data_IF_299685008816
#
_entry.id   IF_299685008816
#
_cell.length_a   1.000
_cell.length_b   1.000
_cell.length_c   1.000
_cell.angle_alpha   90.00
_cell.angle_beta   90.00
_cell.angle_gamma   90.00
#
_symmetry.space_group_name_H-M   'P 1'
#
loop_
_entity.id
_entity.type
_entity.pdbx_description
1 polymer ?
#
# COMPACT_ATOMS: atom_id res chain seq x y z
N UNK A 1 -54.75 -20.84 -9.67
CA UNK A 1 -53.32 -21.35 -9.43
C UNK A 1 -52.87 -20.67 -10.20
N UNK A 2 -51.72 -19.61 -10.30
CA UNK A 2 -50.31 -19.39 -11.10
C UNK A 2 -49.00 -19.29 -10.50
N UNK A 3 -48.14 -20.30 -10.87
CA UNK A 3 -47.32 -20.57 -10.25
C UNK A 3 -46.31 -19.65 -10.81
N UNK A 4 -45.88 -18.52 -10.11
CA UNK A 4 -45.06 -17.45 -10.23
C UNK A 4 -43.56 -18.69 -10.34
N UNK A 5 -42.74 -18.51 -11.11
CA UNK A 5 -41.32 -18.80 -11.53
C UNK A 5 -40.25 -17.55 -10.76
N UNK A 6 -39.77 -17.63 -9.53
CA UNK A 6 -38.90 -16.98 -8.78
C UNK A 6 -37.43 -17.44 -9.57
N UNK A 7 -37.36 -16.07 -10.65
CA UNK A 7 -35.53 -16.21 -11.24
C UNK A 7 -34.78 -16.22 -9.42
N UNK A 8 -33.70 -16.70 -9.46
CA UNK A 8 -32.68 -16.57 -8.58
C UNK A 8 -31.51 -15.57 -9.17
N UNK A 9 -31.48 -14.55 -9.56
CA UNK A 9 -30.42 -13.83 -9.58
C UNK A 9 -29.37 -14.56 -8.90
N UNK A 10 -28.39 -14.93 -9.70
CA UNK A 10 -27.06 -15.21 -9.33
C UNK A 10 -25.95 -14.20 -9.75
N UNK A 11 -25.46 -13.19 -8.42
CA UNK A 11 -24.48 -12.27 -9.08
C UNK A 11 -23.67 -13.02 -9.34
N UNK A 12 -22.92 -13.24 -10.69
CA UNK A 12 -21.69 -13.69 -10.86
C UNK A 12 -20.31 -12.23 -10.97
N UNK A 13 -19.58 -12.58 -10.00
CA UNK A 13 -18.77 -11.74 -9.80
C UNK A 13 -18.03 -11.46 -11.41
N UNK A 14 -17.84 -10.89 -11.61
CA UNK A 14 -16.62 -10.68 -13.04
C UNK A 14 -15.03 -10.26 -12.84
N UNK A 15 -14.31 -10.96 -12.20
CA UNK A 15 -12.82 -10.91 -11.92
C UNK A 15 -12.31 -11.03 -13.25
N UNK A 16 -11.83 -9.66 -13.99
CA UNK A 16 -10.94 -9.90 -15.16
C UNK A 16 -9.38 -9.83 -14.69
N UNK A 17 -8.77 -11.17 -15.67
CA UNK A 17 -7.20 -11.12 -15.30
C UNK A 17 -6.53 -10.67 -16.01
N UNK A 18 -5.05 -9.81 -15.86
CA UNK A 18 -4.63 -9.04 -16.95
C UNK A 18 -3.03 -9.41 -16.68
N UNK A 19 -2.74 -9.58 -17.46
CA UNK A 19 -0.57 -9.62 -17.64
C UNK A 19 0.11 -8.73 -17.20
N UNK A 20 0.93 -9.41 -16.10
CA UNK A 20 1.62 -8.10 -15.40
C UNK A 20 3.59 -7.78 -16.15
N UNK A 21 4.33 -6.88 -16.02
CA UNK A 21 5.58 -7.15 -16.40
C UNK A 21 6.42 -7.17 -15.23
N UNK A 22 6.16 -8.54 -14.31
CA UNK A 22 6.49 -8.15 -13.03
C UNK A 22 7.92 -8.55 -12.85
N UNK A 23 8.64 -8.87 -14.02
CA UNK A 23 10.08 -9.38 -14.52
C UNK A 23 10.84 -8.47 -14.48
N UNK A 24 10.75 -7.53 -14.45
CA UNK A 24 11.62 -6.05 -15.14
C UNK A 24 12.49 -5.71 -13.52
N UNK A 25 11.93 -6.08 -12.63
CA UNK A 25 12.37 -5.64 -10.86
C UNK A 25 13.42 -6.55 -10.61
N UNK A 26 12.65 -7.89 -10.44
CA UNK A 26 13.45 -9.03 -10.21
C UNK A 26 15.14 -9.16 -11.35
N UNK A 27 15.53 -8.59 -12.56
CA UNK A 27 16.52 -8.71 -12.67
C UNK A 27 17.25 -7.43 -12.70
N UNK A 28 16.85 -6.78 -10.99
CA UNK A 28 17.74 -5.62 -10.37
C UNK A 28 18.03 -5.90 -9.14
N UNK A 29 17.83 -7.30 -8.89
CA UNK A 29 18.56 -7.48 -8.07
C UNK A 29 19.89 -8.80 -7.94
N UNK A 30 21.32 -7.88 -7.95
CA UNK A 30 22.29 -8.74 -8.40
C UNK A 30 22.70 -9.43 -7.54
N UNK A 31 22.50 -10.56 -7.74
CA UNK A 31 23.12 -11.81 -7.13
C UNK A 31 24.45 -11.91 -7.53
N UNK A 32 25.18 -11.09 -7.92
CA UNK A 32 26.54 -11.84 -8.29
C UNK A 32 27.44 -11.48 -7.17
N UNK A 33 27.60 -12.38 -5.97
CA UNK A 33 28.76 -12.69 -5.02
C UNK A 33 28.15 -14.24 -3.98
N UNK A 34 28.77 -14.97 -4.16
CA UNK A 34 28.86 -16.07 -2.96
C UNK A 34 27.97 -17.28 -2.71
N UNK A 35 27.85 -17.90 -3.44
CA UNK A 35 28.21 -19.73 -2.77
C UNK A 35 27.80 -20.75 -3.60
N UNK A 36 28.71 -21.34 -4.10
CA UNK A 36 28.91 -23.15 -4.28
C UNK A 36 27.94 -23.81 -3.79
N UNK A 37 26.82 -23.84 -3.25
CA UNK A 37 26.41 -25.20 -2.48
C UNK A 37 25.98 -26.30 -3.69
N UNK A 38 26.54 -26.94 -4.34
CA UNK A 38 25.61 -27.75 -5.34
C UNK A 38 24.96 -29.34 -4.95
N UNK A 39 23.86 -28.80 -4.54
CA UNK A 39 22.81 -29.38 -4.14
C UNK A 39 22.56 -30.51 -5.90
N UNK A 40 23.55 -31.29 -5.87
CA UNK A 40 23.15 -32.70 -7.56
C UNK A 40 21.85 -33.14 -7.44
N UNK A 41 20.89 -32.90 -7.60
CA UNK A 41 19.76 -33.48 -7.96
C UNK A 41 19.51 -34.21 -9.23
N UNK A 42 20.11 -35.51 -9.09
CA UNK A 42 19.99 -36.16 -10.29
C UNK A 42 18.95 -36.86 -10.61
N UNK A 43 18.78 -36.59 -11.97
CA UNK A 43 17.63 -37.09 -12.81
C UNK A 43 17.57 -38.20 -13.31
N UNK A 44 17.24 -39.15 -12.68
CA UNK A 44 17.03 -40.76 -12.88
C UNK A 44 15.17 -40.36 -13.50
N UNK A 45 14.87 -40.32 -15.17
CA UNK A 45 13.62 -40.10 -15.29
C UNK A 45 12.66 -41.43 -15.64
N UNK A 46 13.33 -42.65 -14.97
CA UNK A 46 12.07 -43.65 -14.88
C UNK A 46 11.96 -44.38 -13.77
N UNK A 47 11.67 -43.09 -12.53
CA UNK A 47 11.29 -43.89 -11.04
C UNK A 47 9.94 -43.07 -10.98
N UNK A 48 8.83 -43.91 -10.24
CA UNK A 48 7.60 -43.06 -9.75
C UNK A 48 8.13 -41.69 -9.18
N UNK A 49 7.01 -41.32 -9.33
CA UNK A 49 7.02 -39.54 -8.84
C UNK A 49 7.29 -39.68 -7.65
N UNK A 50 8.58 -38.78 -6.63
CA UNK A 50 8.91 -39.00 -5.93
C UNK A 50 8.07 -38.82 -4.16
N UNK A 51 6.62 -38.02 -5.31
CA UNK A 51 5.67 -37.61 -4.10
C UNK A 51 4.69 -38.42 -4.37
N UNK A 52 3.70 -39.28 -3.59
CA UNK A 52 2.84 -40.15 -3.73
C UNK A 52 1.18 -39.35 -3.27
N UNK A 53 1.56 -38.41 -2.52
CA UNK A 53 0.45 -37.38 -2.09
C UNK A 53 0.34 -35.97 -2.06
N UNK A 54 -0.54 -35.34 -1.44
CA UNK A 54 -0.35 -33.68 -1.89
C UNK A 54 0.78 -33.29 -0.36
N UNK A 55 0.68 -33.91 0.71
CA UNK A 55 1.44 -33.50 1.53
C UNK A 55 3.16 -34.05 1.34
N UNK A 56 3.67 -34.73 0.51
CA UNK A 56 4.99 -35.01 -0.09
C UNK A 56 5.35 -33.92 -0.82
N UNK A 57 4.10 -33.58 -1.78
CA UNK A 57 4.09 -32.31 -2.59
C UNK A 57 4.93 -31.05 -1.61
N UNK A 58 3.79 -30.76 -0.76
CA UNK A 58 4.13 -29.83 0.45
C UNK A 58 5.17 -29.48 1.09
N UNK A 59 5.84 -31.09 1.75
CA UNK A 59 7.57 -31.35 2.11
C UNK A 59 8.39 -31.07 1.07
N UNK A 60 8.18 -31.79 -0.08
CA UNK A 60 9.24 -31.14 -1.63
C UNK A 60 9.41 -29.77 -1.49
N UNK A 61 7.82 -29.06 -1.62
CA UNK A 61 7.80 -27.89 -1.77
C UNK A 61 8.67 -26.95 -0.66
N UNK A 62 8.38 -27.08 0.63
CA UNK A 62 8.91 -26.51 2.07
C UNK A 62 10.89 -26.66 1.83
N UNK A 63 11.19 -27.44 1.26
CA UNK A 63 13.09 -28.16 0.81
C UNK A 63 13.02 -27.41 0.30
N UNK A 64 12.22 -27.56 -1.23
CA UNK A 64 13.12 -26.99 -2.28
C UNK A 64 13.02 -25.65 -2.10
N UNK A 65 12.06 -25.02 -1.77
CA UNK A 65 11.64 -23.54 -2.60
C UNK A 65 11.24 -22.86 -0.80
N UNK A 66 10.81 -22.77 0.32
CA UNK A 66 10.50 -22.28 1.20
C UNK A 66 11.95 -22.28 2.26
N UNK A 67 12.36 -23.22 2.38
CA UNK A 67 13.54 -23.63 3.11
C UNK A 67 14.63 -22.16 2.74
N UNK A 68 15.11 -22.26 1.28
CA UNK A 68 16.24 -21.68 0.76
C UNK A 68 15.23 -20.06 0.80
N UNK A 69 13.96 -19.72 0.66
CA UNK A 69 13.52 -18.31 0.36
C UNK A 69 13.79 -18.08 2.00
N UNK A 70 13.76 -18.69 2.95
CA UNK A 70 14.15 -17.86 4.16
C UNK A 70 15.10 -17.91 4.78
N UNK A 71 15.99 -18.95 4.28
CA UNK A 71 17.67 -18.46 4.62
C UNK A 71 18.18 -17.21 3.67
N UNK A 72 17.72 -17.19 2.47
CA UNK A 72 18.35 -15.66 1.85
C UNK A 72 17.29 -14.40 2.61
N UNK A 73 16.28 -14.45 2.92
CA UNK A 73 15.30 -13.23 3.93
C UNK A 73 16.40 -13.08 4.94
N UNK A 74 16.74 -13.96 5.85
CA UNK A 74 17.20 -14.10 7.48
C UNK A 74 18.55 -13.39 7.08
N UNK A 75 20.22 -13.86 5.85
CA UNK A 75 21.32 -14.26 5.45
C UNK A 75 21.10 -12.21 4.62
N UNK A 76 20.30 -12.02 3.62
CA UNK A 76 20.67 -10.96 2.59
C UNK A 76 19.82 -9.97 3.10
N UNK A 77 18.88 -9.94 3.81
CA UNK A 77 17.71 -8.96 4.31
C UNK A 77 17.75 -8.61 5.38
N UNK A 78 17.71 -9.45 6.63
CA UNK A 78 17.67 -9.50 8.28
C UNK A 78 16.11 -9.28 8.02
N UNK A 79 15.40 -10.32 7.42
CA UNK A 79 14.13 -10.07 7.84
C UNK A 79 13.59 -11.46 7.76
N UNK A 80 13.39 -11.87 9.47
CA UNK A 80 13.36 -13.19 9.99
C UNK A 80 11.79 -13.73 9.70
N UNK A 81 11.12 -14.12 8.73
CA UNK A 81 10.13 -14.64 8.48
C UNK A 81 10.07 -16.22 8.62
N UNK A 82 8.70 -16.78 8.50
CA UNK A 82 8.61 -18.23 8.51
C UNK A 82 7.59 -18.44 7.42
N UNK A 83 7.18 -19.99 6.89
CA UNK A 83 5.85 -20.22 6.08
C UNK A 83 5.47 -21.87 7.12
N UNK A 84 4.27 -21.18 7.69
CA UNK A 84 3.48 -22.03 8.46
C UNK A 84 2.17 -22.17 7.89
N UNK A 85 1.60 -23.19 8.34
CA UNK A 85 -0.14 -23.72 7.97
C UNK A 85 -0.88 -22.82 8.35
N UNK A 86 -2.07 -22.80 7.67
CA UNK A 86 -3.02 -21.23 8.09
C UNK A 86 -3.67 -21.24 9.27
N UNK A 87 -3.42 -22.07 10.31
CA UNK A 87 -4.07 -21.84 11.47
C UNK A 87 -3.66 -20.80 12.54
N UNK A 88 -2.41 -20.97 11.92
CA UNK A 88 -1.40 -20.11 12.73
C UNK A 88 -1.28 -18.68 12.37
N UNK A 89 -2.21 -17.87 11.56
CA UNK A 89 -1.90 -16.70 10.80
C UNK A 89 -3.21 -16.19 9.69
N UNK A 90 -4.31 -16.81 9.38
CA UNK A 90 -5.08 -16.31 8.71
C UNK A 90 -6.67 -16.14 9.53
N UNK A 91 -7.21 -15.51 9.31
CA UNK A 91 -8.96 -15.64 9.65
C UNK A 91 -9.87 -16.53 9.27
N UNK A 92 -9.52 -16.34 7.31
CA UNK A 92 -10.40 -17.09 6.55
C UNK A 92 -9.84 -18.47 5.91
N UNK A 93 -10.61 -19.13 5.89
CA UNK A 93 -9.99 -20.18 4.67
C UNK A 93 -9.08 -21.10 5.41
N UNK A 94 -8.28 -22.05 4.18
CA UNK A 94 -7.07 -22.99 4.72
C UNK A 94 -6.10 -23.38 3.48
N UNK A 95 -5.75 -22.40 3.03
CA UNK A 95 -4.23 -22.03 2.52
C UNK A 95 -3.47 -22.62 2.95
N UNK A 96 -2.88 -23.69 1.93
CA UNK A 96 -1.35 -24.62 2.87
C UNK A 96 -0.39 -23.79 3.19
N UNK A 97 -0.24 -22.87 2.81
CA UNK A 97 0.88 -22.33 3.45
C UNK A 97 0.88 -20.92 3.43
N UNK A 98 1.23 -20.01 4.80
CA UNK A 98 1.41 -18.76 4.68
C UNK A 98 2.31 -17.84 5.38
N UNK A 99 3.26 -17.12 4.59
CA UNK A 99 4.13 -16.46 5.30
C UNK A 99 4.35 -14.94 5.92
N UNK A 100 4.76 -15.58 7.16
CA UNK A 100 4.55 -14.45 8.19
C UNK A 100 5.78 -14.14 8.83
N UNK A 101 6.22 -12.54 9.14
CA UNK A 101 7.06 -12.55 9.80
C UNK A 101 6.80 -11.90 10.99
N UNK A 102 8.01 -12.19 12.36
CA UNK A 102 7.77 -12.13 13.27
C UNK A 102 8.70 -11.04 13.97
N UNK A 103 8.14 -9.26 12.90
CA UNK A 103 9.14 -8.46 13.10
C UNK A 103 8.85 -8.05 14.53
N UNK A 104 7.72 -7.90 15.18
CA UNK A 104 7.10 -6.82 16.40
C UNK A 104 5.88 -7.90 17.16
N UNK A 105 5.83 -8.18 18.43
CA UNK A 105 4.90 -8.49 19.03
C UNK A 105 3.28 -8.19 18.14
N UNK A 106 3.43 -7.01 18.15
CA UNK A 106 2.09 -6.76 17.59
C UNK A 106 1.90 -7.14 15.78
N UNK A 107 2.70 -7.56 15.18
CA UNK A 107 2.83 -8.21 14.13
C UNK A 107 3.24 -9.70 13.54
N UNK A 108 3.02 -10.54 14.97
CA UNK A 108 3.65 -11.97 15.43
C UNK A 108 1.93 -12.70 14.79
N UNK A 109 2.16 -13.53 13.44
CA UNK A 109 1.79 -13.82 13.33
C UNK A 109 1.00 -13.53 11.94
N UNK A 110 0.81 -12.57 11.66
CA UNK A 110 0.12 -11.42 11.13
C UNK A 110 0.74 -11.98 9.04
N UNK A 111 -0.33 -13.24 8.49
CA UNK A 111 -0.12 -13.47 6.90
C UNK A 111 0.03 -12.24 6.29
N UNK A 112 1.30 -12.67 5.49
CA UNK A 112 1.80 -11.66 4.74
C UNK A 112 1.49 -11.86 3.07
N UNK A 113 1.49 -13.17 2.81
CA UNK A 113 1.70 -13.98 1.46
C UNK A 113 0.85 -15.19 1.53
N UNK A 114 0.13 -15.55 0.88
CA UNK A 114 -0.56 -17.22 0.80
C UNK A 114 -0.15 -17.61 -0.28
N UNK A 115 0.27 -19.20 0.16
CA UNK A 115 0.88 -19.93 -1.16
C UNK A 115 -0.01 -21.13 -1.38
N UNK A 116 -0.51 -21.72 -2.44
CA UNK A 116 -1.12 -22.65 -2.08
C UNK A 116 -0.47 -23.82 -3.02
N UNK A 117 -0.71 -25.26 -2.74
CA UNK A 117 0.35 -26.28 -3.72
C UNK A 117 -0.77 -26.88 -4.14
N UNK A 118 -0.20 -27.39 -4.91
CA UNK A 118 -1.17 -28.45 -5.63
C UNK A 118 0.13 -29.28 -6.35
N UNK A 119 -1.09 -30.81 -6.55
CA UNK A 119 -0.01 -31.84 -7.07
C UNK A 119 0.25 -31.06 -8.73
N UNK A 120 1.41 -31.88 -9.60
CA UNK A 120 1.28 -31.99 -11.12
C UNK A 120 0.08 -32.35 -11.61
N UNK A 121 -0.52 -34.33 -11.00
CA UNK A 121 -1.29 -34.59 -11.46
C UNK A 121 -2.54 -34.20 -11.10
N UNK A 122 -2.69 -33.31 -10.44
CA UNK A 122 -3.97 -32.53 -10.07
C UNK A 122 -4.14 -31.08 -10.99
N UNK A 123 -3.16 -30.61 -11.13
CA UNK A 123 -3.54 -29.35 -11.83
C UNK A 123 -2.11 -29.45 -12.55
N UNK A 124 -2.52 -29.82 -13.94
CA UNK A 124 -1.56 -29.57 -15.41
C UNK A 124 -0.77 -28.17 -15.17
N UNK A 125 0.43 -27.84 -15.65
CA UNK A 125 1.31 -26.61 -15.20
C UNK A 125 0.67 -25.63 -16.87
N UNK A 126 -0.06 -24.57 -17.04
CA UNK A 126 -0.08 -23.96 -18.24
C UNK A 126 0.55 -22.93 -18.32
N UNK A 127 1.04 -22.99 -19.87
CA UNK A 127 2.12 -22.45 -20.61
C UNK A 127 1.73 -20.77 -20.10
N UNK A 128 0.06 -20.23 -20.51
CA UNK A 128 -0.29 -19.46 -20.49
C UNK A 128 -1.60 -19.37 -19.39
N UNK A 129 -1.71 -18.92 -18.03
CA UNK A 129 -2.28 -19.65 -17.05
C UNK A 129 -3.39 -18.32 -17.36
N UNK A 130 -3.53 -17.32 -18.38
CA UNK A 130 -4.24 -16.21 -18.17
C UNK A 130 -5.10 -16.49 -19.39
N UNK A 131 -4.55 -17.22 -20.66
CA UNK A 131 -5.11 -17.29 -21.59
C UNK A 131 -6.16 -18.70 -21.53
N UNK A 132 -5.35 -19.83 -20.37
CA UNK A 132 -6.58 -21.03 -19.99
C UNK A 132 -7.57 -20.65 -19.55
N UNK A 133 -7.46 -19.91 -18.38
CA UNK A 133 -8.28 -19.46 -17.35
C UNK A 133 -9.45 -18.78 -17.95
N UNK A 134 -9.23 -17.61 -18.76
CA UNK A 134 -10.21 -16.88 -19.83
C UNK A 134 -11.11 -18.17 -20.47
N UNK A 135 -10.10 -18.92 -21.33
CA UNK A 135 -11.00 -19.65 -22.09
C UNK A 135 -12.05 -20.59 -21.17
N UNK A 136 -11.56 -21.54 -20.23
CA UNK A 136 -12.14 -22.42 -19.56
C UNK A 136 -13.64 -21.78 -18.90
N UNK A 137 -13.37 -20.47 -18.65
CA UNK A 137 -14.39 -19.45 -18.16
C UNK A 137 -15.73 -18.73 -19.05
N UNK A 138 -14.93 -18.82 -20.40
CA UNK A 138 -16.16 -18.55 -21.30
C UNK A 138 -16.81 -19.83 -22.23
N UNK A 139 -15.84 -20.77 -21.67
CA UNK A 139 -16.69 -22.59 -22.69
C UNK A 139 -18.06 -23.04 -21.63
N UNK A 140 -18.80 -21.83 -20.48
CA UNK A 140 -19.72 -22.40 -20.10
C UNK A 140 -19.65 -23.63 -19.54
N UNK A 141 -18.66 -24.57 -19.33
CA UNK A 141 -18.65 -25.84 -19.07
C UNK A 141 -18.31 -25.99 -17.46
N UNK A 142 -18.65 -26.92 -16.62
CA UNK A 142 -18.47 -27.00 -15.48
C UNK A 142 -16.97 -26.37 -15.22
N UNK A 143 -17.09 -25.96 -13.92
CA UNK A 143 -15.92 -25.13 -13.36
C UNK A 143 -14.58 -26.11 -13.47
N UNK A 144 -13.66 -25.98 -14.38
CA UNK A 144 -12.64 -26.20 -14.37
C UNK A 144 -11.43 -26.01 -13.12
N UNK A 145 -11.07 -27.21 -13.12
CA UNK A 145 -9.92 -27.39 -11.58
C UNK A 145 -9.02 -25.93 -11.80
N UNK A 146 -8.69 -25.72 -12.96
CA UNK A 146 -7.73 -24.41 -13.10
C UNK A 146 -9.00 -22.81 -12.40
N UNK A 147 -10.07 -22.97 -12.45
CA UNK A 147 -10.91 -21.93 -12.41
C UNK A 147 -10.90 -21.95 -11.04
N UNK A 148 -11.73 -23.27 -10.23
CA UNK A 148 -11.60 -23.22 -8.93
C UNK A 148 -10.00 -22.98 -8.11
N UNK A 149 -9.52 -23.59 -8.23
CA UNK A 149 -7.98 -23.02 -7.72
C UNK A 149 -7.64 -21.60 -8.27
N UNK A 150 -7.32 -20.67 -8.67
CA UNK A 150 -7.23 -19.59 -8.75
C UNK A 150 -8.27 -18.41 -8.40
N UNK A 151 -9.99 -19.01 -8.07
CA UNK A 151 -10.74 -18.55 -7.36
C UNK A 151 -10.52 -18.49 -5.97
N UNK A 152 -10.03 -20.01 -5.84
CA UNK A 152 -9.43 -20.25 -4.17
C UNK A 152 -8.68 -19.23 -4.04
N UNK A 153 -7.52 -19.27 -4.30
CA UNK A 153 -5.95 -18.29 -4.34
C UNK A 153 -6.74 -16.83 -4.04
N UNK A 154 -7.67 -16.28 -4.89
CA UNK A 154 -8.41 -15.07 -5.27
C UNK A 154 -9.41 -14.72 -3.37
N UNK A 155 -9.93 -15.94 -3.19
CA UNK A 155 -10.59 -15.84 -2.38
C UNK A 155 -10.09 -15.81 -0.56
N UNK A 156 -8.48 -16.21 -0.92
CA UNK A 156 -7.85 -16.27 0.21
C UNK A 156 -7.31 -15.07 0.58
N UNK A 157 -6.85 -14.63 -0.75
CA UNK A 157 -6.36 -12.81 -1.00
C UNK A 157 -7.27 -12.25 -0.30
N UNK A 158 -8.33 -12.20 -0.62
CA UNK A 158 -9.99 -10.59 -0.83
C UNK A 158 -10.40 -11.43 0.93
N UNK A 159 -10.41 -12.59 1.33
CA UNK A 159 -10.90 -12.22 2.79
C UNK A 159 -10.35 -12.44 3.90
N UNK A 160 -8.54 -12.92 3.50
CA UNK A 160 -7.23 -12.51 4.60
C UNK A 160 -6.71 -10.80 4.52
N UNK A 161 -7.55 -9.81 3.46
CA UNK A 161 -6.97 -8.70 2.75
C UNK A 161 -5.92 -8.40 2.39
N UNK A 162 -5.11 -9.57 2.01
CA UNK A 162 -3.73 -9.75 1.08
C UNK A 162 -3.60 -9.08 0.18
N UNK A 163 -2.86 -8.82 -0.14
CA UNK A 163 -2.50 -8.09 -1.78
C UNK A 163 -1.70 -9.36 -2.34
N UNK A 164 -1.10 -10.02 -2.06
CA UNK A 164 -0.39 -10.98 -2.99
C UNK A 164 -0.30 -12.37 -2.60
N UNK A 165 -0.35 -13.01 -3.20
CA UNK A 165 -0.70 -15.02 -3.40
C UNK A 165 0.21 -15.83 -4.53
N UNK A 166 0.43 -16.59 -4.39
CA UNK A 166 1.11 -17.54 -5.07
C UNK A 166 0.64 -18.73 -5.12
N UNK A 167 0.36 -19.67 -6.31
CA UNK A 167 -0.10 -20.60 -6.72
C UNK A 167 1.45 -21.82 -6.79
N UNK A 168 1.38 -23.09 -6.79
CA UNK A 168 2.26 -23.84 -6.85
C UNK A 168 2.23 -25.08 -7.05
N UNK A 169 2.76 -25.96 -8.25
CA UNK A 169 2.24 -27.29 -8.68
C UNK A 169 3.73 -27.79 -8.70
N UNK A 170 4.61 -27.39 -7.88
CA UNK A 170 5.92 -27.99 -7.94
C UNK A 170 6.60 -27.70 -9.32
N UNK A 171 6.11 -27.77 -10.99
CA UNK A 171 6.47 -27.84 -11.39
C UNK A 171 6.85 -26.42 -12.21
N UNK A 172 5.71 -25.37 -11.47
CA UNK A 172 6.09 -23.84 -12.09
C UNK A 172 5.40 -23.37 -10.53
N UNK A 173 5.90 -21.99 -10.61
CA UNK A 173 5.34 -21.14 -9.45
C UNK A 173 4.59 -20.04 -10.20
N UNK A 174 3.65 -19.48 -10.17
CA UNK A 174 2.46 -18.47 -10.20
C UNK A 174 2.62 -17.27 -9.12
N UNK A 175 2.89 -15.86 -9.62
CA UNK A 175 2.66 -14.84 -8.45
C UNK A 175 0.88 -14.08 -8.73
N UNK A 176 0.85 -14.02 -7.68
CA UNK A 176 -1.25 -13.17 -8.08
C UNK A 176 -0.62 -11.50 -7.16
N UNK A 177 -0.90 -10.74 -7.94
CA UNK A 177 -1.16 -9.66 -7.27
C UNK A 177 -2.65 -9.01 -7.48
N UNK A 178 -2.90 -8.77 -6.41
CA UNK A 178 -5.00 -7.99 -5.90
C UNK A 178 -4.71 -6.66 -6.56
N UNK A 179 -4.74 -6.30 -7.30
CA UNK A 179 -4.83 -4.47 -7.67
C UNK A 179 -6.18 -4.28 -7.46
N UNK A 180 -7.24 -4.70 -7.63
CA UNK A 180 -8.62 -4.07 -7.10
C UNK A 180 -9.39 -5.40 -6.45
N UNK A 181 -10.48 -5.10 -6.16
CA UNK A 181 -11.56 -5.82 -5.48
C UNK A 181 -11.74 -6.80 -6.67
N UNK A 182 -11.83 -6.91 -8.07
CA UNK A 182 -12.30 -7.24 -9.22
C UNK A 182 -11.13 -7.43 -10.07
N UNK A 183 -9.56 -7.56 -9.74
CA UNK A 183 -8.76 -7.11 -10.76
C UNK A 183 -7.95 -8.23 -9.99
N UNK A 184 -7.19 -9.45 -10.97
CA UNK A 184 -6.35 -10.14 -10.32
C UNK A 184 -5.04 -10.17 -11.94
N UNK A 185 -3.98 -9.87 -11.00
CA UNK A 185 -2.76 -9.80 -12.00
C UNK A 185 -2.01 -11.24 -11.59
N UNK A 186 -1.32 -11.82 -12.84
CA UNK A 186 -0.44 -12.84 -12.56
C UNK A 186 0.78 -12.76 -13.08
N UNK A 187 1.60 -13.07 -12.61
CA UNK A 187 3.07 -13.44 -13.28
C UNK A 187 3.40 -14.54 -14.61
N UNK A 188 4.08 -14.51 -15.16
CA UNK A 188 4.54 -15.26 -16.00
C UNK A 188 5.26 -17.26 -15.25
N UNK A 189 4.63 -18.15 -15.48
CA UNK A 189 5.48 -19.15 -14.92
C UNK A 189 6.99 -19.24 -14.32
N UNK A 190 7.13 -19.43 -13.47
CA UNK A 190 8.74 -19.27 -12.95
C UNK A 190 8.70 -20.92 -12.75
N UNK A 191 9.48 -21.98 -13.80
CA UNK A 191 9.69 -23.47 -13.81
C UNK A 191 10.61 -23.60 -12.66
N UNK A 192 10.28 -24.62 -12.46
CA UNK A 192 11.53 -25.44 -11.60
C UNK A 192 12.94 -25.91 -12.30
N UNK A 193 12.59 -25.63 -13.70
CA UNK A 193 14.32 -25.43 -14.69
C UNK A 193 14.56 -24.40 -14.23
N UNK A 194 14.25 -23.47 -14.64
CA UNK A 194 14.81 -21.72 -14.09
C UNK A 194 15.82 -21.98 -13.27
N UNK A 195 17.07 -20.77 -13.67
CA UNK A 195 17.93 -21.24 -12.63
C UNK A 195 18.52 -19.71 -12.15
N UNK A 196 18.91 -18.79 -11.68
CA UNK A 196 18.99 -17.46 -10.96
C UNK A 196 18.26 -16.81 -10.51
N UNK A 197 17.87 -15.56 -11.25
CA UNK A 197 16.81 -14.80 -10.95
C UNK A 197 15.55 -14.91 -11.54
N UNK A 198 15.45 -16.11 -12.13
CA UNK A 198 14.21 -16.81 -12.86
C UNK A 198 14.04 -17.89 -12.19
N UNK A 199 14.53 -18.33 -11.37
CA UNK A 199 13.92 -19.36 -10.50
C UNK A 199 12.94 -19.48 -9.92
N UNK A 200 12.28 -20.12 -9.34
CA UNK A 200 11.00 -19.93 -8.46
C UNK A 200 11.47 -19.25 -7.47
N UNK A 201 12.37 -19.90 -6.64
CA UNK A 201 13.09 -19.33 -5.19
C UNK A 201 13.65 -18.09 -5.37
N UNK A 202 13.90 -17.73 -6.49
CA UNK A 202 14.68 -15.86 -6.39
C UNK A 202 12.81 -15.46 -6.58
N UNK A 203 12.32 -15.95 -7.07
CA UNK A 203 10.72 -15.40 -7.03
C UNK A 203 9.85 -15.64 -5.95
N UNK A 204 10.15 -16.12 -5.01
CA UNK A 204 9.68 -16.37 -3.59
C UNK A 204 10.36 -15.06 -2.72
N UNK A 205 11.70 -15.57 -2.87
CA UNK A 205 12.51 -14.62 -2.25
C UNK A 205 12.05 -13.00 -2.02
N UNK A 206 11.91 -12.41 -3.63
CA UNK A 206 11.14 -11.27 -4.10
C UNK A 206 10.03 -11.33 -3.54
N UNK A 207 9.30 -11.80 -3.87
CA UNK A 207 7.69 -11.57 -2.96
C UNK A 207 7.57 -11.33 -1.55
N UNK A 208 8.40 -12.30 -0.98
CA UNK A 208 8.55 -12.20 0.35
C UNK A 208 8.94 -11.10 1.22
N UNK A 209 10.35 -10.98 0.21
CA UNK A 209 11.20 -9.77 0.67
C UNK A 209 9.95 -7.98 0.59
N UNK A 210 9.46 -8.28 -0.88
CA UNK A 210 8.35 -7.28 -1.10
C UNK A 210 7.32 -6.96 -0.20
N UNK A 211 6.41 -8.03 0.13
CA UNK A 211 5.13 -7.95 1.14
C UNK A 211 5.53 -7.13 2.62
N UNK A 212 6.99 -7.50 3.05
CA UNK A 212 7.43 -7.30 4.04
C UNK A 212 7.91 -5.27 4.18
N UNK A 213 8.74 -5.42 2.95
CA UNK A 213 9.04 -3.98 2.55
C UNK A 213 8.18 -2.86 2.23
N UNK A 214 7.66 -3.30 1.41
CA UNK A 214 6.61 -2.01 0.95
C UNK A 214 5.41 -2.27 1.34
N UNK A 215 4.98 -3.35 1.90
CA UNK A 215 3.48 -3.05 2.68
C UNK A 215 3.75 -2.64 4.12
N UNK A 216 4.68 -2.93 5.16
CA UNK A 216 4.74 -2.37 5.99
C UNK A 216 4.59 -0.83 6.16
N UNK A 217 5.41 -0.01 4.49
CA UNK A 217 4.92 1.55 4.63
C UNK A 217 3.57 2.05 4.58
N UNK A 218 2.67 0.77 4.40
CA UNK A 218 1.22 1.29 3.27
C UNK A 218 0.07 0.64 4.95
N UNK A 219 0.87 -0.19 5.34
CA UNK A 219 -0.35 -0.45 6.89
C UNK A 219 -0.30 -0.08 8.16
N UNK A 220 0.15 1.73 7.80
CA UNK A 220 -0.78 2.74 9.06
C UNK A 220 -2.47 2.74 8.57
N UNK A 221 -2.81 1.55 7.90
CA UNK A 221 -4.27 1.26 7.73
C UNK A 221 -4.55 0.61 8.86
N UNK A 222 -3.98 0.15 9.50
CA UNK A 222 -4.05 -1.23 10.86
C UNK A 222 -4.14 0.45 12.22
N UNK A 223 -3.80 0.93 12.04
CA UNK A 223 -3.53 2.15 13.09
C UNK A 223 -5.34 2.86 13.24
N UNK A 224 -5.41 2.57 12.17
CA UNK A 224 -7.37 3.07 12.63
C UNK A 224 -8.46 2.13 13.47
N UNK A 225 -7.78 0.52 12.90
CA UNK A 225 -8.66 -0.15 13.81
C UNK A 225 -8.21 -0.70 14.63
N UNK A 226 -6.99 -0.72 15.36
CA UNK A 226 -6.89 -0.61 16.55
C UNK A 226 -6.55 0.61 17.53
N UNK A 227 -6.55 1.56 16.81
CA UNK A 227 -6.26 2.99 18.15
C UNK A 227 -7.54 3.08 18.04
N UNK A 228 -8.01 3.75 18.93
CA UNK A 228 -9.45 3.96 19.74
C UNK A 228 -9.03 5.88 18.73
N UNK A 229 -10.22 6.09 18.06
CA UNK A 229 -10.24 7.10 16.97
C UNK A 229 -11.42 8.31 17.63
N UNK A 230 -11.09 9.38 18.31
CA UNK A 230 -12.26 10.41 19.18
C UNK A 230 -12.62 11.35 17.97
N UNK A 231 -13.60 11.43 16.94
CA UNK A 231 -13.36 12.59 16.66
C UNK A 231 -14.27 13.74 17.55
N UNK A 232 -14.21 15.12 17.23
CA UNK A 232 -14.42 16.13 17.99
C UNK A 232 -15.26 17.06 17.62
N UNK A 233 -14.33 17.41 16.36
CA UNK A 233 -15.03 18.78 15.59
C UNK A 233 -14.84 18.14 14.12
N UNK A 234 -16.19 18.86 13.41
CA UNK A 234 -16.11 19.04 11.98
C UNK A 234 -15.84 19.95 11.55
N UNK A 235 -14.93 19.77 10.09
CA UNK A 235 -14.72 21.24 9.49
C UNK A 235 -14.66 20.80 7.94
N UNK A 236 -15.85 21.24 7.42
CA UNK A 236 -16.10 20.90 6.09
C UNK A 236 -15.80 21.45 5.08
N UNK A 237 -15.26 20.82 4.17
CA UNK A 237 -14.24 21.74 2.83
C UNK A 237 -15.02 20.61 1.57
N UNK A 238 -15.68 21.80 0.53
CA UNK A 238 -16.31 21.17 -0.60
C UNK A 238 -15.85 19.66 -0.79
N UNK A 239 -14.43 18.89 -1.10
CA UNK A 239 -14.17 17.74 -1.47
C UNK A 239 -14.21 16.74 -0.37
N UNK A 240 -13.95 16.71 0.82
CA UNK A 240 -13.72 15.85 1.94
C UNK A 240 -14.25 16.85 3.27
N UNK A 241 -15.15 15.77 4.04
CA UNK A 241 -15.07 16.27 5.28
C UNK A 241 -14.45 16.13 6.03
N UNK A 242 -13.50 17.35 6.77
CA UNK A 242 -12.32 17.14 7.24
C UNK A 242 -12.65 17.19 9.26
N UNK A 243 -12.09 16.86 9.84
CA UNK A 243 -12.62 16.82 11.24
C UNK A 243 -10.99 16.38 11.94
N UNK A 244 -11.36 16.83 13.32
CA UNK A 244 -10.42 17.16 14.10
C UNK A 244 -10.40 15.54 15.39
N UNK A 245 -9.47 14.95 15.68
CA UNK A 245 -10.11 13.80 16.48
C UNK A 245 -8.58 13.42 17.63
N UNK A 246 -8.71 12.64 18.15
CA UNK A 246 -7.30 11.82 18.61
C UNK A 246 -7.10 10.44 18.33
N UNK A 247 -5.82 10.13 18.47
CA UNK A 247 -5.40 8.73 18.16
C UNK A 247 -4.63 8.04 19.37
N UNK A 248 -5.61 7.44 20.03
CA UNK A 248 -5.30 6.78 21.15
C UNK A 248 -4.63 5.15 21.14
N UNK A 249 -3.38 5.24 21.26
CA UNK A 249 -3.01 3.45 21.40
C UNK A 249 -3.66 2.70 21.89
N UNK A 250 -3.84 1.80 21.73
CA UNK A 250 -5.32 0.52 22.79
C UNK A 250 -4.21 -0.11 23.74
N UNK A 251 -4.66 -0.06 24.81
CA UNK A 251 -4.75 -0.86 26.19
C UNK A 251 -3.45 -1.98 26.11
N UNK A 252 -2.41 -1.71 26.62
CA UNK A 252 -1.21 -3.16 26.79
C UNK A 252 0.02 -2.12 26.82
N UNK A 253 0.56 -1.20 26.12
CA UNK A 253 1.31 -0.30 26.31
C UNK A 253 1.58 0.70 27.75
N UNK A 254 1.86 0.79 28.56
CA UNK A 254 2.10 1.26 29.69
C UNK A 254 2.13 2.95 29.65
N UNK A 255 2.03 3.79 28.57
CA UNK A 255 2.17 5.08 28.13
C UNK A 255 0.98 5.28 26.82
N UNK A 256 -0.44 5.90 27.46
CA UNK A 256 -1.22 6.20 26.75
C UNK A 256 -1.06 7.67 26.00
N UNK A 257 -0.38 8.04 25.11
CA UNK A 257 0.20 9.09 24.42
C UNK A 257 -1.19 9.03 23.91
N UNK A 258 -1.79 10.06 23.32
CA UNK A 258 -2.92 10.15 22.92
C UNK A 258 -2.05 11.75 21.60
N UNK A 259 -2.52 11.57 20.61
CA UNK A 259 -2.27 12.14 19.33
C UNK A 259 -3.48 12.78 18.74
N UNK A 260 -3.21 14.62 18.88
CA UNK A 260 -4.34 15.29 18.55
C UNK A 260 -3.73 14.68 16.66
N UNK A 261 -5.20 14.57 16.10
CA UNK A 261 -4.97 14.31 14.48
C UNK A 261 -6.08 14.99 13.97
N UNK A 262 -5.88 15.49 12.87
CA UNK A 262 -6.95 15.51 11.53
C UNK A 262 -7.24 14.52 10.35
N UNK A 263 -8.17 14.55 10.17
CA UNK A 263 -8.97 13.25 9.48
C UNK A 263 -9.44 13.89 8.14
N UNK A 264 -8.70 13.73 7.11
CA UNK A 264 -9.78 13.76 5.88
C UNK A 264 -10.59 12.44 5.81
N UNK A 265 -11.39 13.21 5.10
CA UNK A 265 -12.74 11.73 4.37
C UNK A 265 -13.04 11.98 3.36
N UNK A 266 -12.97 11.60 2.53
CA UNK A 266 -13.40 11.37 1.09
C UNK A 266 -14.56 10.41 0.92
N UNK A 267 -15.52 10.80 0.39
CA UNK A 267 -16.35 10.30 -0.03
C UNK A 267 -15.99 9.78 -1.54
N UNK A 268 -15.81 9.24 -1.96
CA UNK A 268 -14.68 7.67 -3.26
C UNK A 268 -15.95 7.11 -4.10
N UNK A 269 -17.35 8.05 -3.90
CA UNK A 269 -18.39 7.36 -4.84
C UNK A 269 -18.60 8.13 -6.32
N UNK A 270 -17.11 8.84 -6.59
CA UNK A 270 -17.49 9.41 -7.77
C UNK A 270 -15.42 9.48 -8.17
N UNK A 271 -15.35 8.62 -9.70
CA UNK A 271 -14.14 8.59 -10.24
C UNK A 271 -13.38 10.15 -9.70
N UNK A 272 -14.11 11.63 -9.71
CA UNK A 272 -13.17 12.25 -9.81
C UNK A 272 -12.79 12.42 -7.71
N UNK A 273 -13.60 12.45 -7.08
CA UNK A 273 -13.33 12.51 -5.41
C UNK A 273 -12.25 11.05 -5.62
N UNK A 274 -12.53 10.12 -6.12
CA UNK A 274 -11.21 9.19 -5.84
C UNK A 274 -9.79 9.51 -6.08
N UNK A 275 -10.07 10.46 -6.86
CA UNK A 275 -8.60 10.72 -8.07
C UNK A 275 -8.12 11.99 -7.38
N UNK A 276 -9.14 12.93 -6.98
CA UNK A 276 -8.67 13.94 -5.77
C UNK A 276 -7.82 13.30 -4.21
N UNK A 277 -8.47 12.15 -3.59
CA UNK A 277 -8.17 12.03 -2.75
C UNK A 277 -6.86 11.07 -2.94
N UNK A 278 -6.63 10.30 -3.95
CA UNK A 278 -5.63 9.26 -4.12
C UNK A 278 -4.41 10.46 -4.65
N UNK A 279 -4.44 11.30 -5.30
CA UNK A 279 -3.39 12.31 -5.46
C UNK A 279 -2.96 13.17 -4.07
N UNK A 280 -3.69 13.42 -3.23
CA UNK A 280 -3.31 13.97 -2.10
C UNK A 280 -2.50 13.34 -1.36
N UNK A 281 -2.82 11.80 -1.06
CA UNK A 281 -1.99 10.49 -0.25
C UNK A 281 -0.98 10.49 -0.79
N UNK A 282 -0.77 10.05 -2.21
CA UNK A 282 0.35 10.12 -3.15
C UNK A 282 1.13 10.79 -2.65
N UNK A 283 0.75 12.09 -3.05
CA UNK A 283 2.02 13.48 -2.76
C UNK A 283 2.75 13.06 -1.87
N UNK A 284 1.54 13.44 -0.53
CA UNK A 284 2.03 13.47 1.04
C UNK A 284 3.20 11.98 1.17
N UNK A 285 2.99 10.87 0.66
CA UNK A 285 3.50 9.47 0.69
C UNK A 285 4.48 9.59 0.15
N UNK A 286 4.72 10.35 -0.95
CA UNK A 286 6.29 10.21 -1.84
C UNK A 286 6.87 11.25 -1.69
N UNK A 287 6.93 12.42 -0.75
CA UNK A 287 7.81 13.35 -0.79
C UNK A 287 8.71 12.82 0.47
N UNK A 288 8.78 11.66 1.28
CA UNK A 288 9.87 11.50 2.04
C UNK A 288 10.87 10.37 1.52
N UNK A 289 10.83 10.06 0.42
CA UNK A 289 10.99 9.44 -0.36
C UNK A 289 12.04 10.02 -1.63
N UNK A 290 11.96 11.00 -2.10
CA UNK A 290 12.44 11.84 -2.47
C UNK A 290 13.59 12.83 -2.49
N UNK A 291 13.41 13.56 -1.36
CA UNK A 291 13.99 14.30 -0.84
C UNK A 291 14.48 14.27 0.88
N UNK A 292 14.36 13.37 1.55
CA UNK A 292 14.19 12.84 2.95
C UNK A 292 12.98 12.83 4.01
N UNK A 293 13.35 12.40 5.28
CA UNK A 293 11.99 12.10 6.48
C UNK A 293 11.92 13.58 6.80
N UNK A 294 12.95 14.91 6.60
CA UNK A 294 13.01 16.04 7.30
C UNK A 294 12.01 17.37 6.48
N UNK A 295 11.01 17.12 5.71
CA UNK A 295 10.10 18.12 5.58
C UNK A 295 8.47 17.56 6.11
N UNK A 296 8.44 16.10 6.92
CA UNK A 296 7.04 15.89 7.60
C UNK A 296 7.18 16.68 8.90
N UNK A 297 5.87 16.71 9.44
CA UNK A 297 6.15 18.17 11.09
C UNK A 297 6.84 19.03 10.80
N UNK A 298 7.54 19.55 10.17
CA UNK A 298 8.44 20.63 9.94
C UNK A 298 7.98 21.68 8.97
N UNK A 299 7.75 21.68 7.69
CA UNK A 299 6.96 22.22 6.30
C UNK A 299 5.48 21.96 6.27
N UNK A 300 5.19 20.61 6.41
CA UNK A 300 4.11 20.12 6.17
C UNK A 300 3.23 19.12 6.76
N UNK A 301 2.35 18.39 7.05
CA UNK A 301 1.87 17.38 8.24
C UNK A 301 2.38 16.41 8.21
N UNK A 302 3.07 15.81 9.11
CA UNK A 302 3.43 14.35 9.02
C UNK A 302 1.79 13.49 8.48
N UNK A 303 1.84 12.16 8.06
CA UNK A 303 0.76 11.40 7.82
C UNK A 303 0.81 10.30 9.07
N UNK A 304 -0.08 10.38 9.72
CA UNK A 304 -0.31 8.92 10.86
C UNK A 304 -0.71 8.04 9.95
N UNK A 305 -2.09 7.88 9.03
CA UNK A 305 -2.32 7.07 8.43
C UNK A 305 -3.18 7.63 6.82
N UNK A 306 -3.22 6.52 6.03
CA UNK A 306 -4.31 7.03 4.43
C UNK A 306 -4.50 5.96 3.97
N UNK A 307 -5.48 5.47 3.21
CA UNK A 307 -6.30 4.06 2.81
C UNK A 307 -7.71 3.90 2.35
N UNK A 308 -8.05 3.32 2.35
CA UNK A 308 -9.83 3.23 2.01
C UNK A 308 -10.91 1.93 3.25
N UNK A 309 -11.90 2.78 3.37
CA UNK A 309 -13.09 1.87 4.45
C UNK A 309 -13.69 1.74 3.39
N UNK A 310 -14.79 0.48 3.64
CA UNK A 310 -16.03 0.35 3.50
C UNK A 310 -16.19 0.41 1.72
N UNK A 311 -14.94 0.69 1.11
CA UNK A 311 -14.75 0.59 -0.44
C UNK A 311 -15.56 2.08 -1.27
N UNK A 312 -16.22 3.32 -0.26
CA UNK A 312 -16.69 3.89 -0.36
C UNK A 312 -15.92 5.31 0.09
N UNK A 313 -14.87 5.22 1.56
CA UNK A 313 -14.00 6.38 2.19
C UNK A 313 -12.33 6.03 1.69
N UNK A 314 -11.95 7.23 1.48
CA UNK A 314 -10.96 7.08 1.51
C UNK A 314 -10.57 8.10 3.12
N UNK A 315 -9.74 7.79 3.85
CA UNK A 315 -9.36 8.38 5.04
C UNK A 315 -7.54 8.45 4.92
N UNK A 316 -7.95 10.05 5.11
CA UNK A 316 -6.29 10.51 5.41
C UNK A 316 -5.99 10.70 6.89
N UNK A 317 -5.29 10.53 7.58
CA UNK A 317 -5.25 11.09 9.20
C UNK A 317 -3.54 11.77 9.03
N UNK A 318 -3.77 12.62 9.73
CA UNK A 318 -2.72 14.27 9.61
C UNK A 318 -2.26 14.48 11.20
N UNK A 319 -1.02 15.00 11.21
CA UNK A 319 -1.06 15.79 12.13
C UNK A 319 -1.98 17.20 12.42
N UNK A 320 -2.44 17.14 13.70
CA UNK A 320 -2.76 18.77 13.93
C UNK A 320 -1.48 19.72 14.46
N UNK A 321 -1.80 20.85 13.15
CA UNK A 321 -0.66 21.63 12.51
C UNK A 321 -0.99 22.79 13.61
N UNK A 322 -2.12 22.90 14.49
CA UNK A 322 -2.62 24.13 15.10
C UNK A 322 -3.35 24.80 14.25
N UNK A 323 -3.88 26.18 14.46
CA UNK A 323 -5.00 27.18 13.80
C UNK A 323 -4.64 27.53 12.36
N UNK A 324 -5.70 27.19 11.36
CA UNK A 324 -5.73 28.13 9.91
C UNK A 324 -4.96 29.56 10.28
N UNK A 325 -4.34 29.60 8.88
CA UNK A 325 -3.69 31.04 9.32
C UNK A 325 -5.32 32.07 9.01
N UNK A 326 -5.18 33.45 9.77
CA UNK A 326 -5.87 34.61 8.99
C UNK A 326 -5.62 35.78 9.15
N UNK A 327 -5.51 36.43 8.73
CA UNK A 327 -5.14 38.03 8.80
C UNK A 327 -4.77 38.54 9.81
N UNK A 328 -5.68 38.15 10.63
CA UNK A 328 -5.31 38.54 12.60
C UNK A 328 -4.63 37.54 13.28
N UNK A 329 -4.18 36.81 12.56
CA UNK A 329 -3.26 35.79 13.13
C UNK A 329 -1.87 35.78 12.83
N UNK A 330 -1.65 35.98 11.35
CA UNK A 330 -0.33 36.12 11.17
C UNK A 330 0.58 37.53 11.44
N UNK A 331 1.65 37.47 11.63
CA UNK A 331 2.43 38.95 11.78
C UNK A 331 4.12 38.40 11.13
N UNK A 332 4.95 39.06 11.15
CA UNK A 332 5.88 39.34 10.62
C UNK A 332 6.77 38.18 10.49
N UNK A 333 6.88 37.34 11.69
CA UNK A 333 7.73 36.38 11.80
C UNK A 333 6.98 35.23 10.72
N UNK A 334 5.46 34.80 10.82
CA UNK A 334 4.73 33.84 10.15
C UNK A 334 5.30 33.81 8.83
N UNK A 335 5.36 35.60 7.86
CA UNK A 335 5.93 35.00 6.46
C UNK A 335 6.75 35.12 6.02
N UNK A 336 8.13 34.85 7.21
CA UNK A 336 9.75 34.34 7.07
C UNK A 336 9.56 32.57 7.09
N UNK A 337 8.79 31.83 7.75
CA UNK A 337 8.18 30.80 7.82
C UNK A 337 7.43 30.32 6.97
N UNK A 338 6.78 30.98 6.47
CA UNK A 338 5.59 30.00 5.36
C UNK A 338 6.44 29.92 4.22
N UNK A 339 7.32 31.06 3.92
CA UNK A 339 8.33 30.99 2.66
C UNK A 339 9.17 29.70 3.18
N UNK A 340 10.15 30.00 3.95
CA UNK A 340 10.85 28.46 4.11
C UNK A 340 10.21 27.44 4.00
N UNK A 341 8.53 26.47 4.11
CA UNK A 341 7.55 25.66 3.63
C UNK A 341 7.11 25.93 2.40
N UNK A 342 7.00 26.69 1.66
CA UNK A 342 6.83 27.13 0.59
C UNK A 342 7.95 26.76 -0.27
N UNK A 343 9.39 27.04 0.33
CA UNK A 343 10.71 26.56 -0.73
C UNK A 343 10.98 25.23 -0.28
N UNK A 344 10.56 24.87 0.47
CA UNK A 344 10.68 22.83 0.95
C UNK A 344 9.93 22.56 0.10
N UNK A 345 8.93 22.93 -0.31
CA UNK A 345 8.09 21.98 -1.15
C UNK A 345 8.85 21.97 -2.55
N UNK A 346 9.11 23.69 -3.44
CA UNK A 346 9.98 23.58 -4.29
C UNK A 346 11.13 22.90 -4.85
N UNK A 347 11.55 22.76 -3.21
CA UNK A 347 13.26 21.58 -3.56
C UNK A 347 13.07 20.46 -3.83
N UNK A 348 11.69 19.97 -3.74
CA UNK A 348 11.37 18.37 -4.06
C UNK A 348 11.18 18.65 -5.66
N UNK A 349 11.06 19.28 -6.15
CA UNK A 349 10.17 19.74 -7.60
C UNK A 349 8.97 19.93 -7.97
N UNK A 350 8.11 19.87 -6.34
CA UNK A 350 6.84 20.24 -7.09
C UNK A 350 6.48 21.86 -6.83
N UNK A 351 5.21 22.25 -7.30
CA UNK A 351 4.64 23.54 -6.66
C UNK A 351 3.18 22.84 -5.75
N UNK A 352 2.69 23.70 -4.68
CA UNK A 352 1.79 23.37 -3.88
C UNK A 352 0.54 23.66 -4.93
N UNK A 353 0.44 25.02 -6.29
CA UNK A 353 -0.60 24.59 -6.81
C UNK A 353 -2.14 25.77 -6.33
N UNK A 354 -2.00 26.00 -5.15
CA UNK A 354 -2.83 27.27 -4.47
C UNK A 354 -2.72 27.40 -2.99
N UNK A 355 -1.09 28.56 -3.30
CA UNK A 355 -1.18 29.77 -2.08
C UNK A 355 -2.06 30.64 -1.85
N UNK A 356 -2.70 30.27 -0.22
CA UNK A 356 -3.58 31.23 -0.06
C UNK A 356 -3.23 31.23 1.47
N UNK A 357 -3.91 32.22 2.23
CA UNK A 357 -3.44 31.86 3.60
C UNK A 357 -4.12 30.74 4.53
N UNK A 358 -5.66 30.63 3.78
CA UNK A 358 -6.23 29.28 4.39
C UNK A 358 -5.22 28.21 4.47
N UNK A 359 -4.13 27.78 3.42
CA UNK A 359 -3.48 27.12 3.39
C UNK A 359 -2.27 26.61 4.31
N UNK A 360 -1.85 27.57 4.76
CA UNK A 360 -1.28 27.88 6.10
C UNK A 360 -2.12 27.68 7.33
N UNK A 361 -1.06 26.93 8.48
CA UNK A 361 -1.05 26.70 9.89
C UNK A 361 -0.31 27.41 10.84
N UNK A 362 -0.60 27.85 11.89
CA UNK A 362 0.24 28.28 12.73
C UNK A 362 0.03 27.84 14.04
N UNK A 363 1.23 27.15 14.59
CA UNK A 363 1.54 26.70 15.58
C UNK A 363 2.74 26.93 16.70
N UNK A 364 2.94 27.08 17.93
CA UNK A 364 4.48 26.90 18.61
C UNK A 364 5.62 26.46 17.73
N UNK A 365 5.33 25.85 17.00
CA UNK A 365 6.63 25.20 16.25
C UNK A 365 6.80 25.90 14.75
N UNK A 366 5.65 26.77 14.36
CA UNK A 366 6.21 27.74 13.70
C UNK A 366 4.25 27.43 12.60
N UNK A 367 4.64 27.88 10.81
CA UNK A 367 3.93 27.99 10.13
C UNK A 367 3.88 26.69 8.69
N UNK A 368 3.08 26.16 8.69
CA UNK A 368 2.96 24.84 7.80
C UNK A 368 1.93 24.76 6.62
N UNK A 369 2.62 24.53 6.20
CA UNK A 369 1.52 24.53 4.57
C UNK A 369 0.48 22.75 4.60
N UNK A 370 -0.80 23.29 4.18
CA UNK A 370 -1.55 21.94 4.23
C UNK A 370 -2.54 22.13 3.15
N UNK A 371 -3.34 21.41 3.05
CA UNK A 371 -3.74 21.22 2.02
C UNK A 371 -3.37 20.74 0.50
N UNK A 372 -2.41 19.45 0.34
CA UNK A 372 -1.78 19.43 -0.89
C UNK A 372 -2.80 18.94 -2.04
N UNK A 373 -3.90 19.07 -1.88
CA UNK A 373 -4.59 18.27 -3.13
C UNK A 373 -4.37 18.57 -4.66
N UNK A 374 -3.80 19.77 -4.90
CA UNK A 374 -3.66 20.15 -5.99
C UNK A 374 -2.07 20.33 -6.15
N UNK A 375 -1.31 19.91 -5.20
CA UNK A 375 0.48 19.90 -5.48
C UNK A 375 0.66 19.04 -6.31
N UNK A 376 1.49 18.88 -7.09
CA UNK A 376 2.13 18.59 -8.10
C UNK A 376 3.92 18.86 -8.78
N UNK A 377 4.19 17.77 -9.51
CA UNK A 377 5.41 18.21 -10.26
C UNK A 377 5.33 19.65 -10.88
N UNK A 378 5.90 20.90 -11.09
CA UNK A 378 6.63 21.88 -11.29
C UNK A 378 7.73 22.47 -12.12
N UNK A 379 7.26 23.18 -12.87
CA UNK A 379 8.59 23.80 -13.48
C UNK A 379 9.39 24.49 -13.12
N UNK A 380 10.76 24.75 -13.42
CA UNK A 380 11.20 25.63 -12.75
C UNK A 380 10.74 27.38 -12.90
N UNK A 381 9.71 27.88 -13.41
CA UNK A 381 9.17 29.01 -13.61
C UNK A 381 7.86 28.90 -13.02
N UNK A 382 7.44 27.81 -12.64
CA UNK A 382 6.27 27.61 -12.34
C UNK A 382 6.52 27.78 -10.64
N UNK A 383 7.53 27.19 -10.02
CA UNK A 383 8.14 27.47 -8.71
C UNK A 383 8.31 29.37 -8.91
N UNK A 384 9.06 29.56 -9.94
CA UNK A 384 8.94 31.30 -9.44
C UNK A 384 7.66 31.74 -9.53
N UNK A 385 6.81 31.52 -10.20
CA UNK A 385 5.48 32.15 -10.35
C UNK A 385 4.75 32.00 -8.99
N UNK A 386 4.89 30.48 -8.56
CA UNK A 386 4.21 30.76 -6.96
C UNK A 386 4.79 31.32 -5.79
N UNK A 387 6.13 31.73 -6.07
CA UNK A 387 6.87 31.96 -5.11
C UNK A 387 6.67 34.06 -5.33
N UNK A 388 6.20 34.35 -6.35
CA UNK A 388 5.60 35.82 -6.70
C UNK A 388 4.15 35.43 -6.04
N UNK A 389 3.57 34.60 -6.39
CA UNK A 389 2.25 34.23 -5.81
C UNK A 389 1.69 34.83 -3.77
N UNK A 390 2.87 33.60 -3.57
CA UNK A 390 2.82 33.92 -2.20
C UNK A 390 3.55 35.63 -1.86
N UNK A 391 4.42 35.97 -2.10
CA UNK A 391 5.05 37.37 -2.11
C UNK A 391 4.28 38.66 -2.05
N UNK A 392 3.07 38.40 -3.43
CA UNK A 392 1.91 39.46 -3.16
C UNK A 392 0.91 38.99 -2.78
N UNK A 393 0.54 38.26 -1.62
CA UNK A 393 -0.19 37.69 -0.72
C UNK A 393 0.26 38.39 0.83
N UNK A 394 1.36 38.33 1.15
CA UNK A 394 2.45 38.96 2.25
C UNK A 394 2.32 40.94 1.67
N UNK A 395 2.72 40.59 0.69
CA UNK A 395 2.73 42.41 0.07
C UNK A 395 1.29 43.12 0.58
N UNK A 396 0.27 42.55 0.35
CA UNK A 396 -1.27 42.99 0.05
C UNK A 396 -1.68 42.99 1.95
N UNK A 397 -0.98 41.85 2.69
CA UNK A 397 -1.12 41.95 3.74
C UNK A 397 -0.53 42.81 4.89
N UNK A 398 0.72 43.55 3.95
CA UNK A 398 1.42 44.49 5.06
C UNK A 398 0.70 45.98 4.69
N UNK A 399 0.27 46.09 3.45
CA UNK A 399 -0.19 47.12 3.28
C UNK A 399 -1.58 47.49 3.69
N UNK A 400 -2.45 46.24 4.39
CA UNK A 400 -3.69 46.45 5.01
C UNK A 400 -3.28 46.56 6.55
N UNK A 401 -2.36 46.02 6.68
CA UNK A 401 -2.25 45.97 8.63
C UNK A 401 -1.17 46.83 9.33
N UNK A 402 0.08 47.09 8.23
CA UNK A 402 1.21 48.00 9.02
C UNK A 402 1.20 49.13 8.30
N UNK A 403 0.63 49.58 7.53
CA UNK A 403 0.63 50.93 6.61
C UNK A 403 -0.37 51.69 7.44
N UNK A 404 -1.73 50.86 7.73
CA UNK A 404 -2.89 51.78 8.33
C UNK A 404 -2.50 52.36 10.03
N UNK A 405 -1.92 51.44 10.41
CA UNK A 405 -1.42 51.86 11.53
C UNK A 405 -0.91 53.02 12.74
N UNK A 406 0.03 53.77 11.74
CA UNK A 406 0.77 54.49 11.98
C UNK A 406 0.38 55.81 11.91
N UNK A 407 -0.91 56.04 12.11
CA UNK A 407 -1.83 57.41 11.58
C UNK A 407 -3.11 57.42 12.94
N UNK A 408 -2.97 56.90 13.70
CA UNK A 408 -4.31 57.19 14.60
C UNK A 408 -3.44 57.70 16.25
N UNK A 409 -2.28 57.64 16.69
CA UNK A 409 -1.91 58.15 17.74
C UNK A 409 -1.46 59.44 17.98
N UNK A 410 -2.08 60.49 16.87
CA UNK A 410 -2.09 61.74 17.17
C UNK A 410 -3.68 62.45 16.66
N UNK A 411 -4.83 61.78 18.08
CA UNK A 411 -5.88 62.94 17.49
C UNK A 411 -6.28 62.28 19.21
#
# INVERSE_FOLDING_TARGET
>A
MVGSEKKRDQNRCSSNIQVCHFINLAKKVNFSQRNSIGLVIRSDADREAPCSDENDVITLGNTAYESPDLVILRECFGIDGRFCNHRASCNLGNPDRVFVVDATPAERGRGRLILEWKTPWDLATPDDLIKQFNSDRLNNEESTKLIKVVSQVYGYMTFNNLKFGALCNYESLYLFQRVSDSGLQVSPPFRFSDKGTESPVAALVYISHHVVTVESKISSFEILGRNGLYLTERITKNIATVMMGEIRSQQGVKTVDSQKAVFKVYEINTEPKEKAAGKEIEILVSFPLCNGPQMLGIYIPKIYAAGTHMKSLRILVLEDCGRAASADSVNVNFWAQARKAVQAVHKTGAIHGDIKLDNFTISTSGARLVDLGLCRQGAPKERAEELKDFDRLKDAWYKDYVVEGEYEDHA
#
